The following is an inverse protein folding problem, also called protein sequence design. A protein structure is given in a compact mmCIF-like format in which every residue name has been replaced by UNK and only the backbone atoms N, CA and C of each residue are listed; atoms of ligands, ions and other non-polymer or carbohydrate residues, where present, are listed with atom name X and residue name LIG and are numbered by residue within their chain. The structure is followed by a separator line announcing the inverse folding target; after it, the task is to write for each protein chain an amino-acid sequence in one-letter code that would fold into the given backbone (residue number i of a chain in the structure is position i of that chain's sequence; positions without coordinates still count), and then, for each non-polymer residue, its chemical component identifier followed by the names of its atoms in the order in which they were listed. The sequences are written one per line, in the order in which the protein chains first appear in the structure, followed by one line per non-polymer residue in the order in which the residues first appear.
data_IF_795325511277
#
_entry.id   IF_795325511277
#
_cell.length_a   1.000
_cell.length_b   1.000
_cell.length_c   1.000
_cell.angle_alpha   90.00
_cell.angle_beta   90.00
_cell.angle_gamma   90.00
#
_symmetry.space_group_name_H-M   'P 1'
#
loop_
_entity.id
_entity.type
_entity.pdbx_description
1 polymer ?
#
# COMPACT_ATOMS: atom_id res chain seq x y z
N UNK A 1 27.23 5.25 -23.11
CA UNK A 1 28.21 5.43 -22.23
C UNK A 1 27.24 6.85 -21.06
N UNK A 2 26.72 7.94 -21.63
CA UNK A 2 26.35 9.02 -20.67
C UNK A 2 25.25 8.40 -19.93
N UNK A 3 24.34 7.22 -20.29
CA UNK A 3 23.28 7.10 -19.68
C UNK A 3 23.58 5.82 -18.04
N UNK A 4 25.06 5.21 -18.42
CA UNK A 4 24.95 4.32 -17.58
C UNK A 4 25.65 5.12 -16.29
N UNK A 5 26.05 6.41 -16.60
CA UNK A 5 26.29 7.25 -15.52
C UNK A 5 25.55 7.87 -14.72
N UNK A 6 24.29 8.02 -15.23
CA UNK A 6 23.66 8.78 -14.84
C UNK A 6 23.09 7.69 -14.07
N UNK A 7 22.55 6.33 -14.33
CA UNK A 7 22.39 5.08 -13.65
C UNK A 7 23.05 4.91 -11.75
N UNK A 8 24.66 5.15 -12.48
CA UNK A 8 25.87 4.61 -11.34
C UNK A 8 25.63 6.21 -10.44
N UNK A 9 25.39 7.49 -11.23
CA UNK A 9 25.50 8.56 -10.12
C UNK A 9 24.08 8.01 -9.04
N UNK A 10 22.94 7.84 -9.62
CA UNK A 10 21.62 7.77 -8.74
C UNK A 10 21.62 6.67 -8.29
N UNK A 11 22.39 5.44 -8.12
CA UNK A 11 22.25 4.60 -7.29
C UNK A 11 23.41 4.57 -6.21
N UNK A 12 24.70 5.53 -6.20
CA UNK A 12 25.85 6.17 -5.67
C UNK A 12 25.17 7.10 -4.97
N UNK A 13 24.01 7.84 -5.36
CA UNK A 13 23.48 8.78 -4.45
C UNK A 13 22.75 8.48 -3.16
N UNK A 14 21.87 7.14 -3.91
CA UNK A 14 20.87 6.46 -3.28
C UNK A 14 21.49 5.80 -1.55
N UNK A 15 23.13 5.29 -2.51
CA UNK A 15 24.04 4.56 -1.33
C UNK A 15 24.30 5.59 -0.47
N UNK A 16 24.48 6.97 -0.43
CA UNK A 16 25.16 7.84 0.35
C UNK A 16 23.82 8.85 0.87
N UNK A 17 22.69 8.79 0.35
CA UNK A 17 21.86 8.83 1.15
C UNK A 17 21.49 8.05 2.18
N UNK A 18 21.21 6.81 1.94
CA UNK A 18 21.16 5.70 2.85
C UNK A 18 22.27 5.75 4.12
N UNK A 19 23.50 6.18 4.16
CA UNK A 19 24.38 5.99 5.34
C UNK A 19 23.52 7.11 6.38
N UNK A 20 22.52 7.92 6.30
CA UNK A 20 21.82 8.99 6.87
C UNK A 20 20.65 8.35 7.41
N UNK A 21 20.11 7.79 7.14
CA UNK A 21 18.92 7.60 7.31
C UNK A 21 18.86 6.28 7.80
N UNK A 22 19.47 6.31 9.42
CA UNK A 22 19.88 5.25 10.11
C UNK A 22 18.57 4.49 10.69
N UNK A 23 19.20 3.30 11.09
CA UNK A 23 18.48 2.41 12.41
C UNK A 23 17.43 2.88 13.43
N UNK A 24 16.61 1.98 13.10
CA UNK A 24 15.32 2.06 14.00
C UNK A 24 15.39 1.47 15.45
N UNK A 25 16.33 0.62 15.45
CA UNK A 25 16.70 -0.15 16.55
C UNK A 25 17.98 0.17 18.04
N UNK A 26 19.18 0.65 17.45
CA UNK A 26 20.14 1.18 18.57
C UNK A 26 20.34 2.64 18.50
N UNK A 27 21.02 3.35 17.08
CA UNK A 27 20.95 5.01 17.72
C UNK A 27 20.73 5.48 16.90
N UNK A 28 19.24 5.47 15.94
CA UNK A 28 18.82 6.29 15.32
C UNK A 28 17.15 6.01 15.92
N UNK A 29 16.41 7.23 16.13
CA UNK A 29 15.18 7.29 16.38
C UNK A 29 14.61 6.97 15.13
N UNK A 30 14.92 6.65 13.73
CA UNK A 30 14.38 7.74 12.32
C UNK A 30 14.42 6.29 11.35
N UNK A 31 13.22 5.69 11.39
CA UNK A 31 13.72 4.82 10.06
C UNK A 31 12.41 4.94 8.63
N UNK A 32 13.08 4.52 7.18
CA UNK A 32 12.17 4.29 6.14
C UNK A 32 12.51 2.98 5.73
N UNK A 33 11.15 2.91 5.27
CA UNK A 33 11.29 1.25 4.25
C UNK A 33 10.39 1.56 3.36
N UNK A 34 10.81 0.42 2.41
CA UNK A 34 10.35 0.25 1.03
C UNK A 34 9.36 -1.03 0.94
N UNK A 35 8.02 -0.91 1.03
CA UNK A 35 7.51 -2.34 0.99
C UNK A 35 6.65 -2.79 -0.44
N UNK A 36 6.94 -4.06 -0.32
CA UNK A 36 5.92 -4.57 -1.07
C UNK A 36 4.77 -5.42 -0.02
N UNK A 37 3.94 -5.26 -0.51
CA UNK A 37 2.20 -6.16 -0.12
C UNK A 37 1.65 -6.71 -1.00
N UNK A 38 0.98 -7.98 -0.64
CA UNK A 38 0.17 -8.75 -1.49
C UNK A 38 -1.65 -8.79 -0.72
N UNK A 39 -2.97 -8.35 -1.20
CA UNK A 39 -3.64 -8.43 -0.71
C UNK A 39 -3.94 -9.60 -1.40
N UNK A 40 -4.54 -10.62 -0.37
CA UNK A 40 -5.15 -11.99 -1.05
C UNK A 40 -6.33 -11.60 -1.65
N UNK A 41 -7.58 -11.25 -1.00
CA UNK A 41 -8.55 -10.76 -1.50
C UNK A 41 -9.29 -9.76 -1.25
N UNK A 42 -9.85 -8.99 -2.05
CA UNK A 42 -10.71 -7.68 -1.72
C UNK A 42 -11.75 -7.63 -2.74
N UNK A 43 -12.56 -6.77 -2.39
CA UNK A 43 -14.17 -6.37 -3.21
C UNK A 43 -14.58 -5.38 -4.00
N UNK A 44 -15.06 -5.24 -5.26
CA UNK A 44 -15.30 -4.44 -6.34
C UNK A 44 -16.44 -4.15 -6.20
N UNK A 45 -17.32 -3.58 -5.68
CA UNK A 45 -18.54 -3.16 -5.66
C UNK A 45 -19.05 -2.29 -6.64
N UNK A 46 -19.63 -2.66 -8.04
CA UNK A 46 -19.93 -1.69 -8.63
C UNK A 46 -20.86 -1.14 -8.81
N UNK A 47 -21.86 -0.76 -7.87
CA UNK A 47 -22.75 -0.07 -7.96
C UNK A 47 -22.76 0.53 -6.06
N UNK A 48 -21.90 0.88 -5.90
CA UNK A 48 -22.39 1.36 -4.15
C UNK A 48 -23.27 2.32 -3.61
N UNK A 49 -23.76 2.82 -4.47
CA UNK A 49 -24.39 3.97 -4.30
C UNK A 49 -25.84 4.33 -4.92
N UNK A 50 -26.76 2.52 -5.53
CA UNK A 50 -27.51 2.16 -6.33
C UNK A 50 -28.46 2.43 -4.88
N UNK A 51 -29.95 2.47 -5.26
CA UNK A 51 -30.73 2.42 -4.20
C UNK A 51 -31.52 1.07 -3.44
N UNK A 52 -31.33 -0.01 -4.78
CA UNK A 52 -31.95 -1.14 -5.19
C UNK A 52 -30.34 -2.35 -4.01
N UNK A 53 -30.69 -2.77 -3.09
CA UNK A 53 -29.99 -3.65 -1.93
C UNK A 53 -28.93 -4.65 -3.02
N UNK A 54 -30.01 -5.27 -4.15
CA UNK A 54 -29.75 -6.19 -4.97
C UNK A 54 -28.54 -5.53 -5.85
N UNK A 55 -28.65 -4.68 -6.64
CA UNK A 55 -27.67 -4.14 -7.10
C UNK A 55 -26.28 -3.54 -6.40
N UNK A 56 -26.72 -3.01 -5.01
CA UNK A 56 -25.56 -2.40 -4.33
C UNK A 56 -24.66 -3.28 -3.73
N UNK A 57 -25.29 -4.48 -3.86
CA UNK A 57 -24.40 -5.29 -3.25
C UNK A 57 -23.43 -6.84 -4.42
N UNK A 58 -23.88 -5.89 -5.48
CA UNK A 58 -22.99 -6.43 -6.92
C UNK A 58 -21.98 -6.64 -6.83
N UNK A 59 -20.77 -7.65 -6.48
CA UNK A 59 -19.13 -7.22 -6.34
C UNK A 59 -18.75 -7.74 -7.24
N UNK A 60 -17.31 -7.42 -7.85
CA UNK A 60 -16.40 -8.48 -8.35
C UNK A 60 -15.13 -8.51 -7.24
N UNK A 61 -15.24 -10.28 -6.94
CA UNK A 61 -13.68 -10.75 -6.60
C UNK A 61 -12.33 -10.20 -7.09
N UNK A 62 -11.70 -9.21 -6.71
CA UNK A 62 -10.29 -8.54 -6.93
C UNK A 62 -9.02 -9.53 -5.89
N UNK A 63 -9.15 -10.51 -6.53
CA UNK A 63 -7.82 -11.16 -5.41
C UNK A 63 -6.19 -10.82 -6.32
N UNK A 64 -5.61 -11.47 -5.18
CA UNK A 64 -4.06 -10.97 -5.60
C UNK A 64 -3.64 -9.78 -5.90
N UNK A 65 -3.62 -8.54 -5.42
CA UNK A 65 -3.23 -7.16 -5.83
C UNK A 65 -2.26 -7.11 -4.80
N UNK A 66 -1.15 -6.67 -5.41
CA UNK A 66 -0.11 -6.48 -5.50
C UNK A 66 0.25 -4.44 -5.23
N UNK A 67 0.96 -4.27 -4.57
CA UNK A 67 1.09 -2.90 -3.93
C UNK A 67 2.67 -2.95 -3.81
N UNK A 68 3.08 -1.54 -3.83
CA UNK A 68 4.10 -0.71 -3.47
C UNK A 68 4.07 0.31 -2.55
N UNK A 69 4.80 1.06 -1.63
CA UNK A 69 4.51 1.43 -0.62
C UNK A 69 5.64 2.37 -0.15
N UNK A 70 5.79 3.25 0.74
CA UNK A 70 7.11 3.93 1.76
C UNK A 70 6.47 3.85 3.45
N UNK A 71 7.45 3.71 3.80
CA UNK A 71 6.86 3.76 5.73
C UNK A 71 7.90 4.78 6.17
N UNK A 72 7.43 5.67 6.95
CA UNK A 72 8.30 6.60 7.45
C UNK A 72 7.84 6.33 8.84
N UNK A 73 8.95 6.11 9.63
CA UNK A 73 8.55 5.61 11.16
C UNK A 73 9.27 6.00 11.89
N UNK A 74 9.27 6.90 13.08
CA UNK A 74 10.01 7.69 14.74
C UNK A 74 9.63 6.72 15.62
N UNK A 75 10.75 6.53 16.50
CA UNK A 75 10.81 5.66 17.57
C UNK A 75 10.42 7.46 18.75
N UNK A 76 9.25 6.68 19.63
CA UNK A 76 8.95 7.92 20.36
C UNK A 76 9.92 7.66 21.79
N UNK A 77 9.85 6.34 22.26
CA UNK A 77 10.39 5.60 23.21
C UNK A 77 10.39 4.40 22.79
N UNK A 78 11.40 3.38 23.67
CA UNK A 78 11.82 1.90 23.41
C UNK A 78 10.51 1.45 22.91
N UNK A 79 9.22 1.70 24.19
CA UNK A 79 8.34 0.52 23.25
C UNK A 79 7.09 1.43 21.85
N UNK A 80 7.76 2.75 21.72
CA UNK A 80 6.23 3.13 21.28
C UNK A 80 7.17 3.44 20.32
N UNK A 81 6.58 3.34 18.40
CA UNK A 81 7.05 4.19 17.24
C UNK A 81 5.66 4.34 16.68
N UNK A 82 5.82 5.59 16.24
CA UNK A 82 4.81 6.58 15.59
C UNK A 82 5.27 5.62 14.02
N UNK A 83 4.42 5.53 12.75
CA UNK A 83 4.82 5.31 11.63
C UNK A 83 3.65 6.01 10.25
N UNK A 84 4.10 6.76 9.77
CA UNK A 84 3.56 7.55 8.12
C UNK A 84 3.69 6.55 6.93
N UNK A 85 2.67 5.97 6.76
CA UNK A 85 2.74 5.00 5.49
C UNK A 85 2.16 5.68 4.25
N UNK A 86 2.70 5.40 3.19
CA UNK A 86 1.50 5.53 2.00
C UNK A 86 1.75 4.66 0.91
N UNK A 87 0.88 3.73 0.12
CA UNK A 87 0.79 2.77 -0.62
C UNK A 87 0.40 3.13 -2.06
N UNK A 88 0.59 2.52 -2.67
CA UNK A 88 -0.18 2.64 -4.04
C UNK A 88 -0.60 1.30 -4.34
N UNK A 89 -2.21 0.74 -4.86
CA UNK A 89 -2.61 0.01 -5.09
C UNK A 89 -3.71 0.13 -6.55
N UNK A 90 -3.31 -0.53 -7.57
CA UNK A 90 -3.68 -0.84 -8.49
C UNK A 90 -4.26 -2.35 -9.25
N UNK A 91 -5.42 -2.31 -9.42
CA UNK A 91 -6.08 -3.70 -10.15
C UNK A 91 -7.45 -3.40 -11.15
N UNK A 92 -7.16 -4.38 -11.80
CA UNK A 92 -8.42 -4.05 -12.72
C UNK A 92 -8.84 -5.67 -13.62
N UNK A 93 -9.99 -6.13 -13.80
CA UNK A 93 -10.45 -7.24 -14.08
C UNK A 93 -11.46 -7.26 -15.39
N UNK A 94 -11.54 -8.09 -16.32
CA UNK A 94 -12.28 -8.10 -17.33
C UNK A 94 -13.45 -8.98 -16.57
N UNK A 95 -14.59 -7.79 -16.64
CA UNK A 95 -16.01 -8.41 -15.98
C UNK A 95 -17.27 -7.95 -16.96
N UNK A 96 -16.73 -9.00 -18.24
CA UNK A 96 -17.92 -9.33 -18.69
C UNK A 96 -17.87 -8.23 -20.54
N UNK A 97 -19.17 -8.69 -20.93
CA UNK A 97 -19.39 -8.02 -22.16
C UNK A 97 -20.88 -7.63 -22.25
N UNK A 98 -21.00 -6.23 -22.58
CA UNK A 98 -21.84 -5.49 -22.71
C UNK A 98 -22.56 -5.55 -24.08
N UNK A 99 -23.67 -6.14 -24.10
CA UNK A 99 -24.43 -6.23 -25.50
C UNK A 99 -24.69 -4.60 -25.74
N UNK A 100 -24.80 -4.15 -26.61
CA UNK A 100 -25.87 -2.76 -27.47
C UNK A 100 -25.74 -3.41 -29.03
N UNK A 101 -26.96 -3.70 -29.26
CA UNK A 101 -27.34 -3.83 -30.59
C UNK A 101 -26.97 -5.03 -31.57
N UNK A 102 -26.00 -5.77 -30.70
CA UNK A 102 -25.99 -7.27 -30.99
C UNK A 102 -24.29 -6.94 -31.11
N UNK A 103 -23.58 -6.10 -30.74
CA UNK A 103 -22.50 -5.83 -30.78
C UNK A 103 -21.63 -6.05 -29.12
N UNK A 104 -20.41 -7.25 -28.93
CA UNK A 104 -20.04 -7.54 -27.76
C UNK A 104 -18.90 -6.52 -27.65
N UNK A 105 -19.00 -5.56 -26.37
CA UNK A 105 -17.89 -4.56 -26.19
C UNK A 105 -17.38 -5.15 -24.86
N UNK A 106 -16.18 -6.00 -24.57
CA UNK A 106 -15.45 -5.99 -23.68
C UNK A 106 -15.44 -4.74 -22.44
N UNK A 107 -15.72 -4.93 -21.01
CA UNK A 107 -15.72 -3.65 -19.94
C UNK A 107 -14.56 -4.40 -18.97
N UNK A 108 -13.38 -3.59 -18.67
CA UNK A 108 -12.59 -3.90 -17.79
C UNK A 108 -12.97 -2.85 -16.76
N UNK A 109 -13.18 -3.58 -15.32
CA UNK A 109 -13.40 -2.86 -14.07
C UNK A 109 -12.37 -2.55 -13.55
N UNK A 110 -12.01 -2.03 -12.57
CA UNK A 110 -10.69 -2.13 -11.74
C UNK A 110 -11.19 -0.62 -10.47
N UNK A 111 -9.93 -0.92 -9.83
CA UNK A 111 -9.78 0.43 -9.06
C UNK A 111 -7.97 1.00 -8.89
N UNK A 112 -7.97 1.88 -8.34
CA UNK A 112 -6.72 3.04 -7.75
C UNK A 112 -7.06 3.34 -6.54
N UNK A 113 -6.03 3.00 -5.64
CA UNK A 113 -6.07 3.00 -4.09
C UNK A 113 -4.76 4.03 -3.89
N UNK A 114 -4.60 4.71 -3.38
CA UNK A 114 -3.71 5.56 -2.55
C UNK A 114 -4.12 5.93 -0.85
N UNK A 115 -3.72 4.81 0.13
CA UNK A 115 -3.94 5.00 1.36
C UNK A 115 -2.69 5.77 1.53
N UNK A 116 -3.06 6.79 3.10
CA UNK A 116 -1.94 7.35 3.67
C UNK A 116 -2.53 7.14 5.00
N UNK A 117 -1.55 6.37 5.95
CA UNK A 117 -2.06 6.06 7.44
C UNK A 117 -1.08 6.47 7.59
N UNK A 118 -1.19 6.91 9.67
CA UNK A 118 -0.93 7.46 10.17
C UNK A 118 -1.17 5.88 11.57
N UNK A 119 -0.15 5.67 11.92
CA UNK A 119 0.21 4.31 12.41
C UNK A 119 0.64 4.94 13.92
N UNK A 120 0.59 3.94 14.88
CA UNK A 120 0.96 3.76 16.45
C UNK A 120 1.49 2.34 16.79
N UNK A 121 2.86 2.19 16.79
CA UNK A 121 2.92 0.83 17.28
C UNK A 121 3.66 0.56 18.48
N UNK A 122 3.47 -0.46 18.88
CA UNK A 122 3.90 -0.72 20.35
C UNK A 122 5.11 -1.81 19.79
N UNK A 123 6.22 -1.94 20.83
CA UNK A 123 6.93 -3.14 20.50
C UNK A 123 6.67 -4.20 21.47
N UNK A 124 6.49 -5.35 21.44
CA UNK A 124 6.33 -5.93 22.54
C UNK A 124 7.46 -6.66 23.58
N UNK A 125 7.42 -6.71 24.35
CA UNK A 125 8.46 -7.22 25.82
C UNK A 125 9.47 -8.00 25.28
N UNK A 126 8.91 -9.56 25.07
CA UNK A 126 9.36 -10.55 24.63
C UNK A 126 10.41 -10.55 23.21
N UNK A 127 10.55 -9.36 22.75
CA UNK A 127 11.55 -9.35 21.58
C UNK A 127 12.91 -8.76 22.12
N UNK A 128 13.73 -9.70 21.18
CA UNK A 128 15.14 -9.84 21.15
C UNK A 128 16.22 -8.37 20.92
N UNK A 129 17.30 -8.77 20.71
CA UNK A 129 18.46 -7.79 19.83
C UNK A 129 17.97 -7.69 18.09
N UNK A 130 17.60 -8.96 17.79
CA UNK A 130 17.68 -9.29 16.09
C UNK A 130 16.34 -9.34 15.87
N UNK A 131 15.51 -9.57 16.55
CA UNK A 131 14.21 -9.70 16.41
C UNK A 131 12.99 -9.31 17.25
N UNK A 132 12.40 -8.00 16.27
CA UNK A 132 11.49 -6.95 17.31
C UNK A 132 9.97 -7.31 16.70
N UNK A 133 9.22 -7.64 17.86
CA UNK A 133 7.88 -7.81 17.07
C UNK A 133 6.86 -7.13 17.65
N UNK A 134 6.13 -6.45 16.81
CA UNK A 134 5.47 -5.39 16.82
C UNK A 134 4.09 -5.26 16.43
N UNK A 135 2.84 -4.68 17.25
CA UNK A 135 1.32 -4.36 16.85
C UNK A 135 1.68 -3.12 17.12
N UNK A 136 0.23 -2.48 16.06
CA UNK A 136 -0.39 -1.01 15.63
C UNK A 136 -1.31 -1.07 15.35
N UNK A 137 -2.00 -0.11 15.64
CA UNK A 137 -3.10 0.68 15.56
C UNK A 137 -3.23 2.08 14.93
N UNK A 138 -3.90 2.46 13.63
CA UNK A 138 -4.01 3.68 12.96
C UNK A 138 -5.07 4.35 12.48
N UNK A 139 -5.38 5.66 11.74
CA UNK A 139 -5.87 5.67 10.95
C UNK A 139 -5.42 6.47 9.29
N UNK A 140 -6.17 6.04 8.88
CA UNK A 140 -5.81 6.61 7.10
C UNK A 140 -6.70 7.50 6.58
N UNK A 141 -6.21 7.89 5.26
CA UNK A 141 -7.09 8.70 4.43
C UNK A 141 -6.62 8.04 3.00
N UNK A 142 -8.01 7.65 2.86
CA UNK A 142 -7.58 6.54 1.30
C UNK A 142 -8.26 7.21 0.04
N UNK A 143 -7.29 7.95 -1.02
CA UNK A 143 -7.74 8.39 -1.86
C UNK A 143 -7.91 7.10 -3.09
N UNK A 144 -9.44 6.97 -3.82
CA UNK A 144 -9.85 6.10 -4.41
C UNK A 144 -10.10 6.78 -5.72
N UNK A 145 -10.06 5.91 -6.99
CA UNK A 145 -10.52 6.16 -8.16
C UNK A 145 -11.39 4.89 -8.82
N UNK A 146 -12.24 5.00 -9.18
CA UNK A 146 -13.19 3.70 -10.01
C UNK A 146 -12.19 3.93 -11.53
N UNK A 147 -11.66 2.79 -12.09
CA UNK A 147 -11.27 2.20 -13.48
C UNK A 147 -12.33 1.87 -14.15
N UNK A 148 -13.00 2.35 -14.92
CA UNK A 148 -13.89 1.42 -15.99
C UNK A 148 -13.17 1.76 -17.44
N UNK A 149 -12.91 1.02 -18.58
CA UNK A 149 -12.40 0.86 -19.43
C UNK A 149 -13.72 0.14 -20.73
N UNK A 150 -13.73 0.91 -21.34
CA UNK A 150 -14.97 0.26 -23.39
C UNK A 150 -13.73 0.14 -24.51
N UNK A 151 -12.95 -1.16 -24.04
CA UNK A 151 -12.07 -1.57 -25.52
C UNK A 151 -11.20 -0.80 -25.43
N UNK A 152 -10.82 0.03 -25.99
CA UNK A 152 -10.09 1.37 -26.44
C UNK A 152 -10.67 2.73 -25.93
N UNK A 153 -11.45 2.75 -25.34
CA UNK A 153 -11.88 4.12 -24.42
C UNK A 153 -11.65 4.40 -23.21
N UNK A 154 -10.63 4.80 -22.27
CA UNK A 154 -10.59 4.73 -20.85
C UNK A 154 -11.66 5.69 -20.48
N UNK A 155 -12.79 5.53 -19.75
CA UNK A 155 -13.61 6.56 -19.06
C UNK A 155 -12.72 6.51 -17.98
N UNK A 156 -12.06 7.64 -17.40
CA UNK A 156 -11.75 8.10 -16.03
C UNK A 156 -12.68 8.40 -15.89
N UNK A 157 -13.24 8.11 -14.18
CA UNK A 157 -14.16 9.08 -13.92
C UNK A 157 -13.98 10.41 -12.99
N UNK A 158 -14.25 11.26 -12.99
CA UNK A 158 -13.84 12.47 -12.50
C UNK A 158 -13.57 13.04 -11.36
N UNK A 159 -14.47 11.93 -11.01
CA UNK A 159 -14.56 12.16 -9.09
C UNK A 159 -13.45 11.19 -8.37
N UNK A 160 -12.45 11.50 -7.28
CA UNK A 160 -11.47 10.78 -6.56
C UNK A 160 -12.19 11.13 -4.97
N UNK A 161 -12.72 9.42 -4.71
CA UNK A 161 -13.71 9.45 -3.86
C UNK A 161 -12.76 9.83 -2.31
N UNK A 162 -12.34 10.42 -1.24
CA UNK A 162 -11.74 10.24 -0.46
C UNK A 162 -12.76 9.47 0.79
N UNK A 163 -11.88 8.67 1.32
CA UNK A 163 -12.30 8.01 2.44
C UNK A 163 -11.37 7.60 3.65
N UNK A 164 -12.54 7.62 4.41
CA UNK A 164 -11.09 7.66 5.84
C UNK A 164 -11.25 5.63 6.95
N UNK A 165 -10.67 5.31 7.37
CA UNK A 165 -10.73 4.08 8.16
C UNK A 165 -9.73 4.06 9.28
N UNK A 166 -9.68 2.85 10.18
CA UNK A 166 -8.77 2.41 11.09
C UNK A 166 -8.10 1.06 10.15
N UNK A 167 -6.80 1.34 10.67
CA UNK A 167 -6.46 0.19 10.58
C UNK A 167 -5.24 -0.60 11.34
N UNK A 168 -5.16 -1.82 11.40
CA UNK A 168 -4.62 -3.05 12.62
C UNK A 168 -3.48 -3.51 11.74
N UNK A 169 -2.26 -3.22 12.32
CA UNK A 169 -1.14 -4.26 11.70
C UNK A 169 0.03 -5.00 12.98
N UNK A 170 -0.01 -6.45 12.17
CA UNK A 170 0.89 -7.16 13.35
C UNK A 170 2.42 -7.31 12.65
N UNK A 171 3.45 -7.64 13.10
CA UNK A 171 4.63 -7.72 12.15
C UNK A 171 5.63 -8.19 13.42
N UNK A 172 6.92 -8.21 12.55
CA UNK A 172 8.10 -8.25 13.05
C UNK A 172 9.50 -7.84 11.85
N UNK A 173 10.15 -7.21 12.86
CA UNK A 173 11.34 -6.70 12.24
C UNK A 173 12.95 -7.74 12.67
N UNK A 174 12.85 -8.05 11.36
CA UNK A 174 14.83 -8.72 11.66
C UNK A 174 15.64 -7.96 11.20
N UNK A 175 16.60 -7.67 12.39
CA UNK A 175 17.51 -6.82 12.39
C UNK A 175 18.42 -7.41 11.32
N UNK A 176 18.92 -7.33 10.54
CA UNK A 176 19.66 -7.51 9.60
C UNK A 176 22.07 -7.36 10.19
N UNK A 177 21.72 -5.58 9.83
CA UNK A 177 22.83 -5.17 10.61
C UNK A 177 22.18 -3.92 11.37
N UNK A 178 22.91 -3.01 11.71
CA UNK A 178 22.62 -1.54 12.11
C UNK A 178 21.64 -0.75 11.69
N UNK A 179 21.81 -1.03 10.23
CA UNK A 179 21.45 0.15 9.07
C UNK A 179 20.26 -0.79 8.15
N UNK A 180 20.19 -1.89 8.04
CA UNK A 180 19.18 -2.46 7.54
C UNK A 180 18.10 -4.04 8.08
N UNK A 181 16.88 -3.38 7.73
CA UNK A 181 16.12 -4.40 8.95
C UNK A 181 15.01 -5.15 7.92
N UNK A 182 14.41 -6.28 7.58
CA UNK A 182 13.87 -6.62 6.58
C UNK A 182 12.58 -7.27 7.76
N UNK A 183 11.26 -5.87 7.29
CA UNK A 183 10.27 -6.63 7.87
C UNK A 183 8.97 -7.34 7.55
N UNK A 184 8.28 -7.99 7.85
CA UNK A 184 7.45 -8.62 7.31
C UNK A 184 6.08 -8.05 8.45
N UNK A 185 4.95 -8.11 7.75
CA UNK A 185 4.00 -7.17 8.18
C UNK A 185 2.70 -7.95 7.95
N UNK A 186 2.05 -7.90 8.70
CA UNK A 186 0.15 -8.21 8.36
C UNK A 186 -0.55 -6.86 8.61
N UNK A 187 -1.62 -6.92 7.94
CA UNK A 187 -2.98 -5.99 7.77
C UNK A 187 -4.03 -6.71 7.81
#
# INVERSE_FOLDING_TARGET
MKQYKIIITFLISLFVFSTYISAQYENSNFGIAFNYSYTTSSKLFLFPNAQDPILRNQNIEMDGVNSYGVDIRYRISEPLIVGLSAEYLKNTKNHGEFSVGGFIIPIDDGFELIPVELTLYYVVPFSTEKFKFYMGGGAGIYFGRHIRNFSDVSVSDIGSETAYGIQVATGMDYIANEFISLRAEMR
#
